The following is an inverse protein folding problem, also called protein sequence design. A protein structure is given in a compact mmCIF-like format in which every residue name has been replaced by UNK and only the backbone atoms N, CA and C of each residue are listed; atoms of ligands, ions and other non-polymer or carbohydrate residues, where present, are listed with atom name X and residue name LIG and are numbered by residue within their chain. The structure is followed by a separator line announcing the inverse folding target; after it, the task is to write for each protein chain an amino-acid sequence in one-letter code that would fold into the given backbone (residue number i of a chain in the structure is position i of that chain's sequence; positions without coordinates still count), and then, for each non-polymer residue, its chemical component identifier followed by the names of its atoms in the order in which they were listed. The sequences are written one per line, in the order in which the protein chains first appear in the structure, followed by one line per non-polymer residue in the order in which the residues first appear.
data_IF_682629236391
#
_entry.id   IF_682629236391
#
_cell.length_a   1.000
_cell.length_b   1.000
_cell.length_c   1.000
_cell.angle_alpha   90.00
_cell.angle_beta   90.00
_cell.angle_gamma   90.00
#
_symmetry.space_group_name_H-M   'P 1'
#
loop_
_entity.id
_entity.type
_entity.pdbx_description
1 polymer ?
#
# COMPACT_ATOMS: atom_id res chain seq x y z
N UNK A 1 -9.84 24.99 24.53
CA UNK A 1 -8.27 24.83 23.73
C UNK A 1 -9.47 25.57 22.24
N UNK A 2 -8.53 25.97 21.32
CA UNK A 2 -8.67 26.10 19.73
C UNK A 2 -7.61 25.58 19.05
N UNK A 3 -7.67 25.33 17.59
CA UNK A 3 -6.36 24.68 16.82
C UNK A 3 -6.08 25.90 15.51
N UNK A 4 -5.14 26.61 15.87
CA UNK A 4 -5.08 27.30 15.10
C UNK A 4 -4.55 26.93 13.37
N UNK A 5 -4.06 25.61 13.32
CA UNK A 5 -3.80 25.34 11.73
C UNK A 5 -4.96 24.94 11.41
N UNK A 6 -6.11 23.71 12.15
CA UNK A 6 -7.53 24.21 11.24
C UNK A 6 -8.91 25.63 11.71
N UNK A 7 -7.89 26.16 12.07
CA UNK A 7 -8.50 27.94 11.85
C UNK A 7 -9.54 27.42 12.78
N UNK A 8 -9.48 26.71 14.09
CA UNK A 8 -10.47 26.39 15.31
C UNK A 8 -9.80 27.36 16.38
N UNK A 9 -11.32 28.35 16.88
CA UNK A 9 -10.83 29.67 17.76
C UNK A 9 -10.41 29.42 18.96
N UNK A 10 -11.51 28.68 19.36
CA UNK A 10 -11.69 28.29 20.93
C UNK A 10 -12.36 29.55 21.75
N UNK A 11 -11.81 29.37 22.77
CA UNK A 11 -12.11 30.43 24.28
C UNK A 11 -10.66 30.67 24.02
N UNK A 12 -10.50 32.39 24.52
CA UNK A 12 -9.28 33.21 25.04
C UNK A 12 -9.36 33.38 26.54
N UNK A 13 -7.83 32.59 26.54
CA UNK A 13 -7.14 32.77 27.80
C UNK A 13 -7.26 30.81 28.44
N UNK A 14 -8.11 30.04 27.65
CA UNK A 14 -8.00 28.57 27.79
C UNK A 14 -7.31 27.77 27.03
N UNK A 15 -6.05 27.72 27.22
CA UNK A 15 -5.10 26.47 26.79
C UNK A 15 -5.39 25.36 27.25
N UNK A 16 -5.02 24.27 26.41
CA UNK A 16 -4.58 22.86 27.01
C UNK A 16 -4.62 22.56 28.30
N UNK A 17 -4.00 22.85 29.28
CA UNK A 17 -4.07 22.73 30.33
C UNK A 17 -5.11 22.67 31.32
N UNK A 18 -5.63 23.90 30.62
CA UNK A 18 -6.79 24.68 31.54
C UNK A 18 -8.23 23.47 31.20
N UNK A 19 -8.58 23.47 29.79
CA UNK A 19 -9.64 22.74 29.09
C UNK A 19 -9.07 20.85 29.41
N UNK A 20 -8.45 20.48 29.89
CA UNK A 20 -7.66 19.28 30.64
C UNK A 20 -8.85 19.01 31.92
N UNK A 21 -8.10 19.71 32.82
CA UNK A 21 -8.44 20.26 34.13
C UNK A 21 -10.05 20.74 33.88
N UNK A 22 -10.80 21.02 33.17
CA UNK A 22 -12.10 21.52 32.81
C UNK A 22 -12.51 20.40 32.55
N UNK A 23 -12.24 19.53 31.74
CA UNK A 23 -12.54 18.11 31.16
C UNK A 23 -12.60 17.22 32.16
N UNK A 24 -11.56 17.03 32.92
CA UNK A 24 -11.30 15.83 33.69
C UNK A 24 -12.50 16.52 35.06
N UNK A 25 -12.65 17.57 35.30
CA UNK A 25 -14.00 17.70 36.58
C UNK A 25 -15.08 17.76 35.85
N UNK A 26 -15.23 18.26 34.77
CA UNK A 26 -17.09 17.92 34.06
C UNK A 26 -17.39 16.79 33.00
N UNK A 27 -16.58 16.42 32.77
CA UNK A 27 -16.43 15.42 31.53
C UNK A 27 -16.69 15.53 30.39
N UNK A 28 -17.80 16.30 29.79
CA UNK A 28 -18.31 16.88 28.77
C UNK A 28 -18.37 18.44 28.84
N UNK A 29 -17.86 19.59 27.11
CA UNK A 29 -18.16 21.10 28.01
C UNK A 29 -19.55 20.77 27.57
N UNK A 30 -20.85 19.82 27.49
CA UNK A 30 -22.15 20.39 28.17
C UNK A 30 -22.26 20.42 29.88
N UNK A 31 -21.68 19.54 30.21
CA UNK A 31 -21.77 20.01 31.39
C UNK A 31 -20.86 20.81 32.53
N UNK A 32 -20.13 20.76 32.01
CA UNK A 32 -19.09 22.61 31.96
C UNK A 32 -20.05 23.17 31.80
N UNK A 33 -20.80 23.76 30.51
CA UNK A 33 -21.34 24.76 30.88
C UNK A 33 -23.13 24.79 31.89
N UNK A 34 -23.64 23.45 32.15
CA UNK A 34 -24.70 23.01 32.95
C UNK A 34 -24.28 23.35 34.30
N UNK A 35 -22.74 23.49 34.41
CA UNK A 35 -22.10 23.69 36.12
C UNK A 35 -21.53 24.59 35.93
N UNK A 36 -21.60 25.44 35.17
CA UNK A 36 -20.36 27.14 35.15
C UNK A 36 -20.61 27.61 36.30
N UNK A 37 -21.62 27.10 37.11
CA UNK A 37 -21.20 28.32 38.69
C UNK A 37 -20.05 27.76 39.34
N UNK A 38 -19.62 26.22 38.82
CA UNK A 38 -18.90 25.43 40.30
C UNK A 38 -17.31 26.10 39.55
N UNK A 39 -16.93 26.94 38.48
CA UNK A 39 -15.73 27.53 37.89
C UNK A 39 -15.98 28.77 38.38
N UNK A 40 -14.50 28.54 39.06
CA UNK A 40 -13.98 29.77 39.94
C UNK A 40 -13.42 31.33 39.28
N UNK A 41 -13.98 31.92 39.43
CA UNK A 41 -13.54 33.48 38.87
C UNK A 41 -13.49 33.79 37.66
N UNK A 42 -12.82 35.06 37.60
CA UNK A 42 -12.41 35.20 35.84
C UNK A 42 -12.30 34.18 34.79
N UNK A 43 -12.41 33.03 35.28
CA UNK A 43 -12.62 31.32 34.05
C UNK A 43 -13.63 31.15 33.75
N UNK A 44 -15.08 32.00 34.63
CA UNK A 44 -16.41 31.42 34.81
C UNK A 44 -16.61 33.12 33.40
N UNK A 45 -16.15 33.70 33.77
CA UNK A 45 -16.68 35.07 33.16
C UNK A 45 -16.12 35.14 31.87
N UNK A 46 -15.46 34.16 31.50
CA UNK A 46 -14.36 34.48 30.32
C UNK A 46 -15.23 33.36 28.96
N UNK A 47 -15.23 31.96 29.81
CA UNK A 47 -16.38 30.46 29.21
C UNK A 47 -17.61 31.44 29.21
N UNK A 48 -18.52 31.89 30.29
CA UNK A 48 -19.94 32.60 30.09
C UNK A 48 -19.75 33.45 28.36
N UNK A 49 -19.09 34.33 28.68
CA UNK A 49 -19.02 35.56 27.71
C UNK A 49 -18.76 34.75 26.28
N UNK A 50 -18.20 33.61 25.88
CA UNK A 50 -17.23 33.02 24.77
C UNK A 50 -18.34 31.63 24.70
N UNK A 51 -18.97 31.46 25.21
CA UNK A 51 -19.93 30.24 25.71
C UNK A 51 -20.46 29.50 24.00
N UNK A 52 -20.77 30.71 22.89
CA UNK A 52 -21.46 30.27 21.59
C UNK A 52 -20.17 29.89 20.95
N UNK A 53 -18.60 30.25 21.05
CA UNK A 53 -16.94 30.16 20.41
C UNK A 53 -17.13 28.93 21.06
N UNK A 54 -17.03 28.68 22.03
CA UNK A 54 -16.95 27.09 22.33
C UNK A 54 -17.26 26.07 21.91
N UNK A 55 -18.69 26.16 22.20
CA UNK A 55 -19.85 25.45 21.19
C UNK A 55 -19.40 25.09 19.90
N UNK A 56 -19.22 26.50 19.06
CA UNK A 56 -18.96 26.09 17.58
C UNK A 56 -17.30 25.64 17.27
N UNK A 57 -16.70 25.74 17.98
CA UNK A 57 -15.24 25.42 18.14
C UNK A 57 -15.30 23.84 18.18
N UNK A 58 -16.49 22.85 19.30
CA UNK A 58 -16.72 21.63 19.51
C UNK A 58 -17.11 21.27 18.31
N UNK A 59 -18.14 21.89 17.77
CA UNK A 59 -19.02 20.83 16.10
C UNK A 59 -18.10 20.95 14.75
N UNK A 60 -17.14 22.19 14.80
CA UNK A 60 -15.71 22.42 13.63
C UNK A 60 -15.06 20.91 14.28
N UNK A 61 -14.82 20.90 15.21
CA UNK A 61 -13.31 19.63 15.88
C UNK A 61 -14.43 18.12 15.58
N UNK A 62 -15.68 18.34 15.68
CA UNK A 62 -16.35 16.95 15.34
C UNK A 62 -16.54 16.27 14.46
N UNK A 63 -15.81 15.51 13.79
CA UNK A 63 -15.84 14.33 12.46
C UNK A 63 -16.94 13.70 12.45
N UNK A 64 -17.67 14.59 11.22
CA UNK A 64 -18.92 14.00 10.58
C UNK A 64 -18.42 12.46 10.16
N UNK A 65 -19.15 11.45 10.81
CA UNK A 65 -19.33 10.23 10.53
C UNK A 65 -20.91 9.59 9.48
N UNK A 66 -21.55 10.70 8.72
CA UNK A 66 -22.66 10.74 7.81
C UNK A 66 -22.78 10.95 6.94
N UNK A 67 -20.92 10.87 6.06
CA UNK A 67 -20.69 11.01 4.89
C UNK A 67 -21.28 10.16 4.37
N UNK A 68 -22.19 10.59 3.10
CA UNK A 68 -23.10 9.73 1.62
C UNK A 68 -22.17 9.43 0.84
N UNK A 69 -21.49 8.47 1.18
CA UNK A 69 -20.58 7.78 0.09
C UNK A 69 -21.06 5.70 0.31
N UNK A 70 -20.86 5.90 -0.80
CA UNK A 70 -20.86 4.51 -1.42
C UNK A 70 -19.79 3.67 -0.76
N UNK A 71 -19.77 2.59 0.53
CA UNK A 71 -18.93 1.53 0.92
C UNK A 71 -19.06 0.39 0.56
N UNK A 72 -17.71 0.26 -0.36
CA UNK A 72 -17.70 -1.00 -0.99
C UNK A 72 -16.22 -1.92 -0.44
N UNK A 73 -15.96 -2.34 0.33
CA UNK A 73 -14.70 -3.20 1.49
C UNK A 73 -13.63 -3.53 -0.14
N UNK A 74 -14.24 -4.12 -0.93
CA UNK A 74 -13.56 -5.15 -1.88
C UNK A 74 -12.97 -4.51 -2.79
N UNK A 75 -13.88 -2.99 -3.28
CA UNK A 75 -13.50 -2.38 -3.96
C UNK A 75 -11.78 -1.31 -3.52
N UNK A 76 -11.42 -1.36 -2.14
CA UNK A 76 -10.42 -0.73 -1.66
C UNK A 76 -9.22 -1.95 -1.07
N UNK A 77 -9.69 -3.33 -1.56
CA UNK A 77 -8.34 -3.95 -1.31
C UNK A 77 -7.03 -3.57 -2.08
N UNK A 78 -6.17 -3.59 -1.76
CA UNK A 78 -4.95 -3.21 -2.21
C UNK A 78 -4.51 -4.15 -3.85
N UNK A 79 -4.38 -3.25 -4.72
CA UNK A 79 -3.83 -3.70 -6.02
C UNK A 79 -2.56 -3.97 -6.73
N UNK A 80 -2.10 -4.36 -7.58
CA UNK A 80 -0.37 -4.43 -8.07
C UNK A 80 -0.73 -2.88 -8.93
N UNK A 81 0.00 -1.86 -8.93
CA UNK A 81 -0.23 -0.72 -9.80
C UNK A 81 0.58 -1.41 -11.23
N UNK A 82 -0.25 -0.19 -12.31
CA UNK A 82 -0.13 -0.52 -13.61
C UNK A 82 1.59 0.50 -13.86
N UNK A 83 2.38 -0.58 -13.46
CA UNK A 83 3.99 -0.45 -13.09
C UNK A 83 4.39 0.64 -14.77
N UNK A 84 4.12 -0.06 -16.06
CA UNK A 84 4.20 0.61 -17.22
C UNK A 84 3.50 2.44 -17.15
N UNK A 85 2.43 2.57 -16.60
CA UNK A 85 1.64 3.96 -16.22
C UNK A 85 2.66 4.19 -15.43
N UNK A 86 2.46 3.57 -14.21
CA UNK A 86 3.29 4.74 -13.26
C UNK A 86 4.42 5.41 -13.44
N UNK A 87 5.43 4.46 -14.24
CA UNK A 87 6.94 5.00 -14.72
C UNK A 87 6.62 6.19 -15.78
N UNK A 88 5.74 5.85 -16.35
CA UNK A 88 5.26 7.09 -17.49
C UNK A 88 5.20 8.17 -16.90
N UNK A 89 3.87 8.30 -15.76
CA UNK A 89 3.87 9.33 -15.04
C UNK A 89 4.70 10.25 -13.82
N UNK A 90 5.60 9.25 -13.63
CA UNK A 90 6.82 9.81 -12.57
C UNK A 90 8.06 10.27 -13.76
N UNK A 91 8.17 10.09 -14.65
CA UNK A 91 9.08 10.47 -15.33
C UNK A 91 8.66 11.95 -16.01
N UNK A 92 7.37 12.20 -16.52
CA UNK A 92 6.40 13.47 -16.74
C UNK A 92 6.82 14.00 -15.33
N UNK A 93 6.99 13.69 -14.47
CA UNK A 93 6.73 14.39 -12.95
C UNK A 93 8.27 14.67 -12.70
N UNK A 94 9.00 14.02 -13.17
CA UNK A 94 10.89 14.52 -12.88
C UNK A 94 11.10 13.66 -11.53
N UNK A 95 10.13 12.44 -11.15
CA UNK A 95 10.29 11.67 -9.78
C UNK A 95 11.31 11.17 -10.24
N UNK A 96 12.84 11.59 -10.82
CA UNK A 96 13.71 10.58 -10.68
C UNK A 96 14.24 9.63 -9.75
N UNK A 97 14.14 10.07 -8.16
CA UNK A 97 14.53 9.12 -7.45
C UNK A 97 13.35 8.05 -7.49
N UNK A 98 12.28 7.93 -7.17
CA UNK A 98 11.03 7.34 -6.95
C UNK A 98 11.33 6.49 -7.93
N UNK A 99 11.27 6.75 -9.31
CA UNK A 99 12.00 5.87 -10.53
C UNK A 99 12.81 4.61 -10.23
N UNK A 100 14.11 4.97 -9.69
CA UNK A 100 14.63 3.79 -8.97
C UNK A 100 14.26 2.76 -8.04
N UNK A 101 12.93 3.21 -7.60
CA UNK A 101 12.39 2.22 -6.61
C UNK A 101 11.59 0.91 -7.44
N UNK A 102 10.65 1.15 -8.14
CA UNK A 102 9.81 0.57 -9.66
C UNK A 102 11.02 -0.49 -9.67
N UNK A 103 10.27 -1.54 -9.40
CA UNK A 103 10.65 -3.29 -9.96
C UNK A 103 10.97 -3.14 -11.67
N UNK A 104 12.12 -3.58 -11.60
CA UNK A 104 12.64 -4.00 -13.40
C UNK A 104 11.38 -3.99 -14.73
N UNK A 105 11.57 -3.78 -15.14
CA UNK A 105 10.74 -4.28 -16.25
C UNK A 105 10.53 -5.44 -16.87
N UNK A 106 9.44 -5.96 -16.22
CA UNK A 106 8.97 -7.60 -16.57
C UNK A 106 8.94 -7.25 -18.04
N UNK A 107 9.77 -7.95 -18.67
CA UNK A 107 9.26 -8.51 -20.12
C UNK A 107 8.64 -9.26 -20.53
N UNK A 108 7.26 -9.28 -20.79
CA UNK A 108 6.71 -10.57 -20.79
C UNK A 108 7.06 -10.88 -22.35
N UNK A 109 7.65 -12.50 -21.83
CA UNK A 109 8.01 -13.16 -22.99
C UNK A 109 6.35 -13.53 -23.95
N UNK A 110 6.98 -14.08 -25.01
CA UNK A 110 5.76 -13.97 -26.36
C UNK A 110 5.61 -15.50 -25.89
N UNK A 111 4.08 -15.56 -25.55
CA UNK A 111 3.88 -17.34 -25.22
C UNK A 111 3.90 -17.97 -26.50
N UNK A 112 5.10 -18.47 -26.97
CA UNK A 112 5.10 -19.19 -28.33
C UNK A 112 5.00 -20.39 -27.46
N UNK A 113 4.51 -21.18 -28.29
CA UNK A 113 4.79 -23.09 -27.46
C UNK A 113 6.43 -24.01 -28.10
N UNK A 114 7.03 -23.63 -26.80
CA UNK A 114 8.04 -24.14 -26.75
C UNK A 114 8.29 -26.12 -27.25
N UNK A 115 9.01 -26.63 -27.18
CA UNK A 115 9.22 -27.57 -27.46
C UNK A 115 9.80 -28.44 -26.18
N UNK A 116 9.03 -29.42 -25.94
CA UNK A 116 9.32 -30.43 -24.94
C UNK A 116 10.16 -31.60 -25.16
N UNK A 117 11.38 -31.90 -24.08
CA UNK A 117 12.76 -32.59 -24.50
C UNK A 117 12.44 -33.70 -23.76
N UNK A 118 10.98 -34.46 -23.61
CA UNK A 118 10.96 -35.57 -22.80
C UNK A 118 11.89 -36.83 -22.50
N UNK A 119 13.06 -36.57 -23.28
CA UNK A 119 14.01 -37.35 -23.39
C UNK A 119 15.68 -37.04 -23.51
N UNK A 120 16.42 -38.27 -23.70
CA UNK A 120 17.75 -37.70 -23.56
C UNK A 120 18.09 -37.33 -24.88
N UNK A 121 17.92 -38.67 -25.70
CA UNK A 121 17.73 -37.84 -27.07
C UNK A 121 17.40 -36.86 -27.51
N UNK A 122 16.17 -36.38 -27.28
CA UNK A 122 15.95 -34.91 -27.61
C UNK A 122 16.57 -33.93 -27.11
N UNK A 123 17.05 -33.73 -25.71
CA UNK A 123 17.99 -33.20 -25.26
C UNK A 123 19.22 -32.91 -25.72
N UNK A 124 19.56 -34.28 -25.88
CA UNK A 124 21.14 -34.00 -26.98
C UNK A 124 20.89 -33.71 -28.17
N UNK A 125 19.90 -34.08 -29.12
CA UNK A 125 19.45 -32.87 -30.06
C UNK A 125 19.79 -31.66 -30.15
N UNK A 126 18.82 -31.23 -29.14
CA UNK A 126 18.88 -29.18 -29.04
C UNK A 126 20.26 -28.77 -28.61
N UNK A 127 20.95 -29.56 -27.85
CA UNK A 127 22.49 -29.17 -27.35
C UNK A 127 23.50 -29.59 -28.49
N UNK A 128 22.86 -30.22 -29.67
CA UNK A 128 23.94 -30.18 -30.40
C UNK A 128 23.80 -29.36 -31.52
N UNK A 129 22.82 -28.35 -31.61
CA UNK A 129 22.30 -27.25 -32.21
C UNK A 129 23.20 -25.64 -31.74
N UNK A 130 23.73 -26.25 -30.54
CA UNK A 130 23.95 -24.69 -29.95
C UNK A 130 25.82 -25.21 -30.34
N UNK A 131 26.07 -23.30 -30.49
CA UNK A 131 27.14 -23.25 -31.05
C UNK A 131 28.40 -23.54 -29.91
N UNK A 132 29.62 -23.86 -29.91
CA UNK A 132 30.35 -24.76 -28.78
C UNK A 132 30.70 -23.11 -28.35
N UNK A 133 31.10 -23.39 -26.87
CA UNK A 133 31.50 -22.18 -25.79
C UNK A 133 30.13 -21.10 -25.53
N UNK A 134 29.13 -21.09 -26.07
CA UNK A 134 28.49 -20.16 -26.10
C UNK A 134 27.18 -20.32 -24.90
N UNK A 135 27.06 -18.94 -24.06
CA UNK A 135 26.31 -19.60 -22.63
C UNK A 135 24.42 -20.02 -23.31
N UNK A 136 24.02 -20.98 -22.88
CA UNK A 136 22.74 -21.78 -22.44
C UNK A 136 22.25 -21.02 -21.30
N UNK A 137 21.25 -20.18 -21.50
CA UNK A 137 19.98 -19.64 -20.38
C UNK A 137 19.12 -20.92 -19.86
N UNK A 138 19.30 -21.31 -18.27
CA UNK A 138 18.26 -22.35 -17.87
C UNK A 138 17.62 -21.55 -16.67
N UNK A 139 16.57 -21.90 -16.85
CA UNK A 139 15.21 -21.57 -15.85
C UNK A 139 14.84 -22.41 -15.57
N UNK A 140 14.44 -22.72 -13.94
CA UNK A 140 13.35 -23.80 -13.69
C UNK A 140 12.28 -23.57 -13.04
N UNK A 141 10.78 -24.22 -13.79
CA UNK A 141 9.37 -24.24 -13.93
C UNK A 141 8.81 -25.05 -13.10
N UNK A 142 8.15 -24.31 -11.25
CA UNK A 142 7.57 -25.10 -10.80
C UNK A 142 7.34 -24.25 -9.66
N UNK A 143 6.12 -24.66 -8.50
CA UNK A 143 5.61 -23.85 -7.48
C UNK A 143 6.29 -24.06 -6.80
N UNK A 144 7.29 -22.72 -6.55
CA UNK A 144 7.94 -22.10 -5.24
C UNK A 144 7.26 -21.83 -3.83
N UNK A 145 5.61 -21.83 -3.67
CA UNK A 145 5.36 -21.92 -2.31
C UNK A 145 4.91 -22.73 -1.25
N UNK A 146 5.24 -22.56 -0.27
CA UNK A 146 4.73 -23.66 0.74
C UNK A 146 3.13 -24.61 0.62
N UNK A 147 2.81 -25.29 1.16
CA UNK A 147 3.56 -26.47 2.18
C UNK A 147 5.00 -27.00 1.45
N UNK A 148 4.56 -27.52 0.16
CA UNK A 148 6.15 -28.42 -0.78
C UNK A 148 6.27 -27.68 -1.80
N UNK A 149 7.71 -27.66 -2.43
CA UNK A 149 7.74 -26.47 -3.17
C UNK A 149 8.13 -27.69 -4.63
N UNK A 150 7.10 -27.83 -5.78
CA UNK A 150 7.11 -28.96 -6.23
C UNK A 150 8.20 -28.14 -7.84
N UNK A 151 9.16 -28.80 -8.25
CA UNK A 151 9.38 -28.78 -9.47
C UNK A 151 8.80 -29.10 -10.67
N UNK A 152 8.20 -28.90 -11.99
CA UNK A 152 7.92 -29.40 -12.99
C UNK A 152 9.00 -29.46 -13.65
N UNK A 153 9.85 -28.85 -14.25
CA UNK A 153 11.20 -28.71 -14.97
C UNK A 153 12.12 -27.65 -15.29
N UNK A 154 12.73 -27.70 -16.47
CA UNK A 154 13.18 -26.60 -16.76
C UNK A 154 13.12 -26.34 -18.14
N UNK A 155 13.25 -24.13 -17.88
CA UNK A 155 12.97 -23.85 -19.49
C UNK A 155 14.54 -23.80 -19.80
N UNK A 156 14.88 -23.88 -21.29
CA UNK A 156 16.10 -23.43 -21.91
C UNK A 156 16.15 -22.48 -22.98
N UNK A 157 16.65 -21.89 -22.72
CA UNK A 157 16.43 -20.74 -24.12
C UNK A 157 18.03 -20.29 -24.68
N UNK A 158 17.82 -20.34 -25.86
CA UNK A 158 19.42 -20.20 -26.53
C UNK A 158 18.67 -19.16 -28.22
N UNK A 159 19.26 -18.20 -28.45
CA UNK A 159 19.03 -17.15 -29.64
C UNK A 159 18.73 -18.32 -31.30
N UNK A 160 19.96 -19.22 -31.17
CA UNK A 160 19.67 -19.96 -32.29
C UNK A 160 18.93 -21.41 -32.39
N UNK A 161 18.87 -21.78 -30.98
CA UNK A 161 18.03 -22.97 -31.14
C UNK A 161 16.34 -23.04 -30.46
N UNK A 162 16.27 -21.85 -29.99
CA UNK A 162 14.72 -21.25 -29.33
C UNK A 162 14.87 -21.49 -28.19
N UNK A 163 13.17 -21.64 -27.44
CA UNK A 163 13.16 -21.75 -26.43
C UNK A 163 12.42 -23.41 -26.38
N UNK A 164 12.90 -23.90 -25.06
CA UNK A 164 12.86 -25.86 -25.04
C UNK A 164 12.45 -26.01 -23.44
N UNK A 165 11.64 -26.81 -23.20
CA UNK A 165 11.30 -27.46 -21.98
C UNK A 165 11.43 -28.51 -21.47
N UNK A 166 12.20 -29.13 -20.63
CA UNK A 166 12.58 -30.41 -19.78
C UNK A 166 12.01 -31.15 -18.84
N UNK A 167 10.95 -31.60 -19.03
CA UNK A 167 9.84 -31.88 -17.99
C UNK A 167 10.87 -32.66 -16.82
N UNK A 168 10.39 -32.67 -15.66
CA UNK A 168 10.92 -33.61 -14.62
C UNK A 168 10.83 -34.89 -15.45
N UNK A 169 11.41 -36.11 -15.73
CA UNK A 169 11.34 -36.92 -15.86
C UNK A 169 10.53 -37.82 -14.39
N UNK A 170 9.76 -39.16 -15.08
CA UNK A 170 9.03 -39.99 -13.78
C UNK A 170 10.64 -40.17 -12.67
N UNK A 171 10.16 -40.16 -11.42
CA UNK A 171 11.12 -40.91 -10.76
C UNK A 171 11.13 -42.01 -11.08
N UNK A 172 12.46 -42.21 -11.33
CA UNK A 172 13.22 -43.61 -11.46
C UNK A 172 12.78 -44.28 -10.28
N UNK A 173 11.21 -45.47 -10.36
CA UNK A 173 11.53 -46.40 -9.18
C UNK A 173 12.45 -47.34 -9.24
#
# INVERSE_FOLDING_TARGET
MGDSIDNIPGVPGVGEKTAVKLLAQFGTVDRLYENLALVPGKLRETLAAHRKQALLSRELATVSRQVPIDFDLEAFRLREPDWPRLRALWMEMEFTRLLKELPAQTVEAGREPVATLATEGALRDYLSRLPPAEPLAVDWAGESRPPEPELQGLGLFHPEAGGAFVPQGPEAA
#
